data_IF_165799218277
#
_entry.id   IF_165799218277
#
_cell.length_a   1.000
_cell.length_b   1.000
_cell.length_c   1.000
_cell.angle_alpha   90.00
_cell.angle_beta   90.00
_cell.angle_gamma   90.00
#
_symmetry.space_group_name_H-M   'P 1'
#
loop_
_entity.id
_entity.type
_entity.pdbx_description
1 polymer ?
#
# COMPACT_ATOMS: atom_id res chain seq x y z
N UNK A 1 40.00 10.32 -41.41
CA UNK A 1 40.90 9.40 -42.05
C UNK A 1 40.83 7.71 -41.73
N UNK A 2 39.79 6.99 -42.39
CA UNK A 2 40.01 5.80 -43.00
C UNK A 2 40.54 4.37 -42.32
N UNK A 3 39.68 3.83 -42.12
CA UNK A 3 39.55 2.35 -43.03
C UNK A 3 40.33 0.99 -42.15
N UNK A 4 40.15 -0.21 -42.28
CA UNK A 4 39.09 -0.88 -42.16
C UNK A 4 39.60 -2.29 -41.75
N UNK A 5 38.05 -3.35 -42.31
CA UNK A 5 37.94 -4.62 -42.73
C UNK A 5 38.13 -5.63 -41.74
N UNK A 6 37.43 -6.48 -41.35
CA UNK A 6 35.85 -6.86 -41.92
C UNK A 6 35.88 -8.35 -41.29
N UNK A 7 34.09 -9.29 -41.01
CA UNK A 7 33.58 -10.22 -41.23
C UNK A 7 32.55 -10.64 -40.11
N UNK A 8 31.45 -10.35 -39.73
CA UNK A 8 29.88 -11.06 -40.46
C UNK A 8 30.31 -12.22 -40.55
N UNK A 9 29.33 -12.10 -39.67
CA UNK A 9 28.00 -13.62 -39.90
C UNK A 9 26.36 -12.74 -39.14
N UNK A 10 25.20 -12.07 -40.26
CA UNK A 10 23.70 -12.11 -39.51
C UNK A 10 22.93 -12.87 -39.76
N UNK A 11 22.14 -12.80 -39.23
CA UNK A 11 20.57 -12.91 -39.63
C UNK A 11 19.51 -12.37 -38.78
N UNK A 12 19.17 -11.31 -39.64
CA UNK A 12 17.22 -10.78 -39.28
C UNK A 12 16.48 -11.25 -39.80
N UNK A 13 15.56 -11.93 -39.53
CA UNK A 13 13.98 -11.76 -40.39
C UNK A 13 13.13 -10.76 -40.13
N UNK A 14 12.76 -9.90 -40.68
CA UNK A 14 11.15 -9.26 -40.74
C UNK A 14 10.50 -9.66 -41.96
N UNK A 15 9.15 -9.74 -41.61
CA UNK A 15 7.81 -9.70 -42.80
C UNK A 15 6.97 -9.02 -42.51
N UNK A 16 6.87 -8.19 -43.50
CA UNK A 16 5.78 -7.01 -44.12
C UNK A 16 4.57 -7.23 -44.08
N UNK A 17 3.11 -6.41 -44.00
CA UNK A 17 2.12 -6.32 -44.30
C UNK A 17 1.97 -6.77 -45.80
N UNK A 18 1.07 -7.54 -46.18
CA UNK A 18 -0.28 -7.18 -47.74
C UNK A 18 -1.21 -7.56 -47.52
N UNK A 19 -2.20 -7.08 -48.09
CA UNK A 19 -3.65 -7.51 -47.93
C UNK A 19 -4.05 -8.22 -49.16
N UNK A 20 -5.48 -9.59 -48.95
CA UNK A 20 -5.30 -9.74 -50.42
C UNK A 20 -7.17 -10.17 -50.07
N UNK A 21 -8.13 -9.69 -50.62
CA UNK A 21 -9.17 -9.87 -50.35
C UNK A 21 -9.98 -11.13 -51.35
N UNK A 22 -10.77 -12.29 -50.54
CA UNK A 22 -11.18 -12.91 -51.33
C UNK A 22 -12.60 -13.35 -51.01
N UNK A 23 -13.49 -12.68 -52.45
CA UNK A 23 -15.15 -12.94 -52.20
C UNK A 23 -15.32 -14.29 -53.27
N UNK A 24 -16.06 -14.75 -51.98
CA UNK A 24 -17.05 -16.06 -52.87
C UNK A 24 -18.47 -16.00 -52.60
N UNK A 25 -19.30 -15.52 -53.38
CA UNK A 25 -20.90 -16.10 -53.40
C UNK A 25 -21.30 -17.11 -53.61
N UNK A 26 -23.12 -17.32 -52.87
CA UNK A 26 -24.16 -18.27 -53.07
C UNK A 26 -23.93 -19.37 -52.25
N UNK A 27 -24.60 -20.33 -51.07
CA UNK A 27 -26.18 -19.70 -51.82
C UNK A 27 -27.21 -20.45 -50.80
N UNK A 28 -28.21 -19.23 -50.03
CA UNK A 28 -29.39 -20.04 -49.42
C UNK A 28 -30.05 -20.88 -48.52
N UNK A 29 -29.81 -20.64 -47.09
CA UNK A 29 -30.52 -21.60 -46.39
C UNK A 29 -30.74 -21.01 -44.91
N UNK A 30 -31.83 -20.52 -44.36
CA UNK A 30 -32.55 -19.70 -43.51
C UNK A 30 -32.15 -20.58 -42.62
N UNK A 31 -31.98 -19.78 -41.00
CA UNK A 31 -32.21 -20.26 -39.55
C UNK A 31 -31.68 -19.37 -38.89
N UNK A 32 -32.50 -18.05 -38.28
CA UNK A 32 -32.62 -17.76 -36.66
C UNK A 32 -31.04 -17.41 -36.14
N UNK A 33 -31.76 -16.13 -35.24
CA UNK A 33 -31.13 -15.45 -34.08
C UNK A 33 -29.87 -14.96 -34.13
N UNK A 34 -30.29 -13.38 -33.21
CA UNK A 34 -29.97 -12.47 -32.40
C UNK A 34 -28.04 -12.81 -31.64
N UNK A 35 -27.17 -11.85 -32.16
CA UNK A 35 -26.21 -11.26 -31.82
C UNK A 35 -25.68 -11.45 -30.76
N UNK A 36 -24.77 -12.09 -30.60
CA UNK A 36 -23.92 -12.40 -29.45
C UNK A 36 -22.75 -11.18 -29.16
N UNK A 37 -23.55 -10.37 -27.78
CA UNK A 37 -22.36 -9.89 -27.08
C UNK A 37 -21.11 -10.15 -26.69
N UNK A 38 -20.32 -9.94 -27.20
CA UNK A 38 -18.70 -10.56 -26.14
C UNK A 38 -18.78 -10.31 -25.12
N UNK A 39 -19.43 -10.98 -24.05
CA UNK A 39 -18.93 -10.73 -22.59
C UNK A 39 -16.79 -11.01 -22.77
N UNK A 40 -16.31 -10.38 -21.75
CA UNK A 40 -15.02 -10.33 -21.74
C UNK A 40 -15.31 -10.91 -20.47
N UNK A 41 -14.86 -12.22 -20.49
CA UNK A 41 -14.77 -13.39 -19.75
C UNK A 41 -13.46 -12.82 -18.84
N UNK A 42 -13.88 -12.76 -17.61
CA UNK A 42 -12.47 -12.98 -16.60
C UNK A 42 -12.25 -14.39 -16.20
N UNK A 43 -10.82 -14.38 -16.92
CA UNK A 43 -9.88 -15.87 -17.05
C UNK A 43 -10.07 -15.98 -15.47
N UNK A 44 -10.60 -17.16 -14.96
CA UNK A 44 -10.32 -17.87 -13.85
C UNK A 44 -8.87 -18.44 -13.95
N UNK A 45 -8.08 -18.18 -12.92
CA UNK A 45 -6.53 -18.65 -13.31
C UNK A 45 -7.06 -19.86 -12.35
N UNK A 46 -7.31 -20.89 -12.73
CA UNK A 46 -6.84 -22.37 -12.21
C UNK A 46 -5.37 -21.82 -11.44
N UNK A 47 -5.36 -22.65 -10.04
CA UNK A 47 -4.29 -22.81 -9.32
C UNK A 47 -3.37 -23.99 -9.41
N UNK A 48 -2.46 -23.84 -10.02
CA UNK A 48 -1.70 -25.06 -9.98
C UNK A 48 -1.44 -26.10 -8.57
N UNK A 49 -2.10 -27.25 -9.12
CA UNK A 49 -2.92 -28.43 -8.33
C UNK A 49 -1.59 -29.11 -6.91
N UNK A 50 -0.95 -27.46 -6.62
CA UNK A 50 -0.11 -28.19 -5.52
C UNK A 50 -0.69 -27.44 -3.94
N UNK A 51 -0.67 -28.18 -2.96
CA UNK A 51 -0.73 -27.66 -2.05
C UNK A 51 -0.16 -26.49 -1.30
N UNK A 52 -0.93 -25.22 -0.89
CA UNK A 52 0.24 -24.01 -0.43
C UNK A 52 0.92 -24.12 0.36
N UNK A 53 2.27 -23.80 0.90
CA UNK A 53 2.77 -24.48 1.51
C UNK A 53 3.25 -23.08 2.49
N UNK A 54 3.23 -21.84 1.66
CA UNK A 54 3.46 -20.99 2.76
C UNK A 54 2.37 -19.84 2.36
N UNK A 55 1.80 -19.00 2.98
CA UNK A 55 0.40 -18.20 2.63
C UNK A 55 1.18 -16.65 3.11
N UNK A 56 0.96 -15.73 2.43
CA UNK A 56 1.79 -14.43 2.63
C UNK A 56 0.00 -13.48 2.45
N UNK A 57 -0.45 -13.66 4.20
CA UNK A 57 -1.55 -12.39 4.09
C UNK A 57 -1.24 -10.98 4.55
N UNK A 58 -1.53 -10.11 3.01
CA UNK A 58 -0.90 -8.94 2.58
C UNK A 58 -1.75 -7.84 3.24
N UNK A 59 -1.67 -7.47 4.94
CA UNK A 59 -2.62 -6.61 5.49
C UNK A 59 -2.77 -5.10 5.77
N UNK A 60 -3.82 -4.62 5.03
CA UNK A 60 -3.91 -3.24 5.14
C UNK A 60 -5.16 -2.45 5.39
N UNK A 61 -5.18 -1.24 5.13
CA UNK A 61 -6.96 -1.25 5.38
C UNK A 61 -8.02 -1.03 4.15
N UNK A 62 -7.38 -1.48 3.65
CA UNK A 62 -7.82 -1.11 1.62
C UNK A 62 -8.32 -0.07 1.60
N UNK A 63 -9.13 0.50 0.51
CA UNK A 63 -10.06 1.41 -0.22
C UNK A 63 -11.10 0.63 -0.97
N UNK A 64 -12.29 1.19 -1.14
CA UNK A 64 -13.74 0.58 -2.43
C UNK A 64 -12.98 0.27 -3.33
N UNK A 65 -13.15 -0.65 -4.28
CA UNK A 65 -12.72 -0.53 -5.39
C UNK A 65 -13.61 -0.17 -6.49
N UNK A 66 -14.93 0.30 -6.04
CA UNK A 66 -15.76 1.07 -6.98
C UNK A 66 -16.69 2.27 -5.56
N UNK A 67 -17.64 3.02 -6.73
CA UNK A 67 -17.98 4.22 -5.86
C UNK A 67 -18.96 3.47 -5.04
N UNK A 68 -19.67 2.18 -5.16
CA UNK A 68 -20.54 1.76 -4.62
C UNK A 68 -20.19 0.99 -3.34
N UNK A 69 -18.94 0.98 -2.99
CA UNK A 69 -18.59 0.26 -1.87
C UNK A 69 -18.13 1.30 -1.31
N UNK A 70 -18.27 2.51 -1.36
CA UNK A 70 -17.88 3.72 -0.49
C UNK A 70 -18.26 3.72 1.05
N UNK A 71 -19.57 3.39 0.65
CA UNK A 71 -21.03 3.60 2.40
C UNK A 71 -20.52 2.34 2.85
N UNK A 72 -20.25 1.01 2.90
CA UNK A 72 -19.79 -0.19 3.23
C UNK A 72 -18.44 0.43 3.76
N UNK A 73 -17.11 0.57 3.42
CA UNK A 73 -16.26 0.97 3.58
C UNK A 73 -15.89 1.74 4.87
N UNK A 74 -16.53 2.85 4.51
CA UNK A 74 -16.34 4.34 5.79
C UNK A 74 -17.20 3.54 6.63
N UNK A 75 -18.71 2.87 7.14
CA UNK A 75 -19.29 2.11 8.00
C UNK A 75 -17.97 1.34 8.68
N UNK A 76 -17.08 0.63 8.03
CA UNK A 76 -16.69 -0.64 8.87
C UNK A 76 -15.43 0.25 9.64
N UNK A 77 -15.16 1.43 8.57
CA UNK A 77 -13.75 2.28 9.44
C UNK A 77 -13.87 2.76 10.62
N UNK A 78 -15.82 3.52 10.78
CA UNK A 78 -16.35 4.36 11.92
C UNK A 78 -16.62 3.51 13.05
N UNK A 79 -16.89 2.12 12.64
CA UNK A 79 -17.17 1.34 13.60
C UNK A 79 -16.33 0.65 14.28
N UNK A 80 -15.03 0.93 13.66
CA UNK A 80 -13.83 0.15 14.77
C UNK A 80 -13.28 0.76 15.54
N UNK A 81 -13.42 0.26 17.04
CA UNK A 81 -12.65 0.62 18.44
C UNK A 81 -11.17 0.84 18.02
N UNK A 82 -10.80 0.41 17.51
CA UNK A 82 -9.45 0.25 17.38
C UNK A 82 -8.26 1.12 16.67
N UNK A 83 -9.38 2.11 15.72
CA UNK A 83 -9.03 3.05 15.06
C UNK A 83 -9.12 4.65 16.24
N UNK A 84 -10.50 4.65 16.22
CA UNK A 84 -11.15 5.52 16.66
C UNK A 84 -12.27 5.04 17.97
N UNK A 85 -12.77 5.37 18.79
CA UNK A 85 -13.48 5.26 19.83
C UNK A 85 -14.22 6.72 20.22
N UNK A 86 -16.05 6.16 19.67
CA UNK A 86 -17.21 7.24 19.76
C UNK A 86 -18.24 6.50 20.99
N UNK A 87 -18.75 7.65 21.15
CA UNK A 87 -19.82 7.57 21.87
C UNK A 87 -21.00 6.50 21.09
N UNK A 88 -21.49 5.39 21.91
CA UNK A 88 -22.29 5.01 20.69
C UNK A 88 -22.10 4.08 19.47
N UNK A 89 -20.90 4.05 19.41
CA UNK A 89 -19.66 3.57 18.25
C UNK A 89 -20.84 2.33 16.93
N UNK A 90 -20.92 1.90 17.44
CA UNK A 90 -22.60 0.89 16.67
C UNK A 90 -23.58 1.91 15.56
N UNK A 91 -24.12 2.77 16.75
CA UNK A 91 -25.06 3.61 15.92
C UNK A 91 -24.28 5.11 15.49
N UNK A 92 -23.27 5.34 16.13
CA UNK A 92 -23.04 6.87 15.72
C UNK A 92 -21.89 6.55 14.75
N UNK A 93 -21.37 5.40 14.19
CA UNK A 93 -20.40 5.12 13.24
C UNK A 93 -21.17 4.81 11.67
N UNK A 94 -22.34 3.86 11.91
CA UNK A 94 -23.08 4.01 10.61
C UNK A 94 -23.62 4.97 9.70
N UNK A 95 -24.52 6.10 11.29
CA UNK A 95 -24.39 7.30 10.51
C UNK A 95 -23.47 8.18 10.25
N UNK A 96 -22.05 8.43 10.93
CA UNK A 96 -21.13 9.49 10.34
C UNK A 96 -20.89 9.41 9.06
N UNK A 97 -21.01 7.17 8.64
CA UNK A 97 -20.41 7.24 7.39
C UNK A 97 -21.39 7.73 6.21
N UNK A 98 -22.85 6.83 6.73
CA UNK A 98 -23.74 7.81 5.67
C UNK A 98 -23.92 9.25 5.42
N UNK A 99 -23.66 9.80 6.15
CA UNK A 99 -23.60 11.36 6.13
C UNK A 99 -22.33 11.57 5.64
N UNK A 100 -20.78 11.35 5.47
CA UNK A 100 -20.01 11.13 4.81
C UNK A 100 -19.75 11.07 3.40
N UNK A 101 -20.58 9.51 3.05
CA UNK A 101 -20.14 9.02 1.70
C UNK A 101 -20.67 9.85 0.31
N UNK A 102 -21.47 10.95 0.65
CA UNK A 102 -21.52 11.13 -0.89
C UNK A 102 -20.09 12.50 -0.89
N UNK A 103 -19.71 12.81 -0.12
CA UNK A 103 -18.30 13.52 -0.14
C UNK A 103 -17.29 12.55 -0.55
N UNK A 104 -16.88 11.73 -0.21
CA UNK A 104 -15.95 10.89 -0.19
C UNK A 104 -16.48 10.02 -1.52
N UNK A 105 -17.21 9.63 -2.08
CA UNK A 105 -17.74 9.03 -3.58
C UNK A 105 -17.05 10.24 -4.53
N UNK A 106 -17.38 11.66 -4.15
CA UNK A 106 -16.81 12.82 -5.43
C UNK A 106 -15.48 12.04 -4.98
N UNK A 107 -15.00 12.42 -4.45
CA UNK A 107 -13.50 12.22 -4.21
C UNK A 107 -12.38 10.94 -5.42
N UNK A 108 -13.70 9.79 -4.72
CA UNK A 108 -13.04 8.58 -5.39
C UNK A 108 -13.84 8.46 -6.73
N UNK A 109 -14.64 9.58 -7.18
CA UNK A 109 -15.15 9.58 -8.79
C UNK A 109 -13.98 10.66 -9.96
N UNK A 110 -13.12 11.62 -8.84
CA UNK A 110 -12.30 12.56 -9.48
C UNK A 110 -11.22 11.61 -9.86
N UNK A 111 -10.60 10.54 -8.86
CA UNK A 111 -9.88 9.41 -9.20
C UNK A 111 -9.84 8.59 -10.28
N UNK A 112 -10.93 8.15 -10.98
CA UNK A 112 -11.08 7.50 -12.00
C UNK A 112 -12.13 6.31 -11.11
N UNK A 113 -13.03 6.13 -10.25
CA UNK A 113 -14.23 5.68 -9.78
C UNK A 113 -13.82 4.50 -8.58
N UNK A 114 -12.82 4.78 -8.13
CA UNK A 114 -12.24 3.60 -6.98
C UNK A 114 -11.08 3.78 -6.66
N UNK A 115 -10.07 3.00 -5.54
CA UNK A 115 -9.11 3.00 -5.00
C UNK A 115 -8.79 1.98 -5.85
N UNK A 116 -7.40 2.17 -6.11
CA UNK A 116 -6.57 1.28 -7.63
C UNK A 116 -5.82 0.37 -5.79
N UNK A 117 -5.79 0.10 -4.56
CA UNK A 117 -5.33 -0.52 -3.56
C UNK A 117 -5.40 -1.76 -3.82
N UNK A 118 -6.64 -2.08 -4.20
CA UNK A 118 -6.54 -3.64 -4.27
C UNK A 118 -5.89 -4.29 -5.84
N UNK A 119 -6.13 -3.43 -6.64
CA UNK A 119 -5.21 -3.90 -8.07
C UNK A 119 -3.58 -3.85 -7.56
N UNK A 120 -2.82 -2.86 -7.04
CA UNK A 120 -1.30 -2.67 -6.79
C UNK A 120 -1.21 -3.54 -5.69
N UNK A 121 -1.69 -4.17 -4.84
CA UNK A 121 -1.64 -5.11 -3.90
C UNK A 121 -1.70 -6.42 -4.34
N UNK A 122 -2.30 -6.83 -5.30
CA UNK A 122 -2.18 -8.23 -6.11
C UNK A 122 -1.28 -8.31 -6.88
N UNK A 123 -1.35 -7.16 -7.56
CA UNK A 123 0.00 -7.07 -8.47
C UNK A 123 1.31 -7.34 -7.99
N UNK A 124 1.53 -6.55 -6.79
CA UNK A 124 2.90 -6.56 -5.56
C UNK A 124 3.67 -7.73 -5.06
N UNK A 125 1.67 -8.73 -4.80
CA UNK A 125 1.89 -10.25 -3.95
C UNK A 125 1.96 -11.00 -5.23
N UNK A 126 1.76 -10.98 -6.30
CA UNK A 126 2.00 -11.94 -7.50
C UNK A 126 3.93 -12.08 -7.88
N UNK A 127 4.16 -10.62 -7.95
CA UNK A 127 5.43 -10.51 -8.06
C UNK A 127 6.33 -10.85 -7.22
N UNK A 128 6.33 -10.38 -5.80
CA UNK A 128 6.32 -10.69 -4.77
C UNK A 128 6.64 -12.17 -5.01
N UNK A 129 5.43 -13.05 -4.63
CA UNK A 129 5.45 -14.94 -4.60
C UNK A 129 6.13 -15.54 -5.57
N UNK A 130 6.31 -14.64 -7.06
CA UNK A 130 7.17 -15.05 -7.90
C UNK A 130 8.50 -15.09 -7.47
N UNK A 131 8.98 -14.13 -6.89
CA UNK A 131 10.29 -13.88 -6.26
C UNK A 131 10.68 -15.08 -5.67
N UNK A 132 9.83 -14.96 -5.14
CA UNK A 132 10.02 -15.93 -3.18
C UNK A 132 10.08 -17.52 -4.03
N UNK A 133 9.51 -17.65 -5.07
CA UNK A 133 9.24 -19.06 -5.25
C UNK A 133 10.85 -19.32 -5.85
N UNK A 134 11.45 -18.68 -6.33
CA UNK A 134 12.77 -18.92 -6.42
C UNK A 134 13.98 -18.52 -5.65
N UNK A 135 13.55 -17.36 -4.72
CA UNK A 135 14.94 -17.22 -3.68
C UNK A 135 14.85 -17.89 -2.45
N UNK A 136 13.46 -18.57 -2.12
CA UNK A 136 13.06 -19.44 -0.91
C UNK A 136 12.20 -20.51 -1.65
N UNK A 137 12.93 -21.31 -2.31
CA UNK A 137 12.41 -22.79 -2.71
C UNK A 137 11.90 -23.70 -1.44
N UNK A 138 12.90 -23.59 -0.36
CA UNK A 138 12.16 -24.67 1.00
C UNK A 138 11.09 -24.46 1.67
N UNK A 139 10.54 -22.98 1.07
CA UNK A 139 9.26 -23.01 1.70
C UNK A 139 8.15 -22.41 0.49
N UNK A 140 8.51 -22.93 -0.74
CA UNK A 140 7.45 -22.47 -1.71
C UNK A 140 6.35 -24.41 -1.98
N UNK A 141 5.65 -24.19 -2.79
CA UNK A 141 4.95 -23.07 -3.10
C UNK A 141 4.70 -21.35 -2.48
N UNK A 142 4.66 -20.45 -2.63
CA UNK A 142 4.31 -19.60 -2.13
C UNK A 142 2.81 -18.51 -2.69
N UNK A 143 1.91 -18.56 -1.75
CA UNK A 143 0.86 -17.39 -2.39
C UNK A 143 0.59 -16.29 -1.78
N UNK A 144 0.10 -15.39 -2.03
CA UNK A 144 -0.46 -13.99 -1.71
C UNK A 144 -1.77 -13.78 -1.06
N UNK A 145 -2.07 -13.63 -0.22
CA UNK A 145 -3.53 -13.00 0.37
C UNK A 145 -4.08 -11.27 0.55
N UNK A 146 -4.26 -11.03 0.09
CA UNK A 146 -4.95 -9.76 0.02
C UNK A 146 -5.99 -9.30 1.51
N UNK A 147 -5.68 -8.65 2.45
CA UNK A 147 -6.74 -8.75 3.48
C UNK A 147 -6.47 -7.37 4.20
N UNK A 148 -7.43 -6.89 3.89
CA UNK A 148 -8.30 -5.34 3.88
C UNK A 148 -8.95 -5.05 5.17
N UNK A 149 -8.67 -4.03 5.95
CA UNK A 149 -9.38 -3.99 7.34
C UNK A 149 -10.67 -3.34 6.71
N UNK A 150 -11.13 -2.38 5.64
CA UNK A 150 -12.44 -1.98 5.81
C UNK A 150 -12.65 -2.11 4.39
N UNK A 151 -12.06 -2.36 3.49
CA UNK A 151 -12.19 -3.01 2.19
C UNK A 151 -12.29 -4.16 1.80
N UNK A 152 -12.90 -5.14 1.21
CA UNK A 152 -12.88 -6.33 0.42
C UNK A 152 -11.75 -6.17 -0.44
N UNK A 153 -10.68 -7.83 -0.14
CA UNK A 153 -11.46 -8.70 0.67
C UNK A 153 -10.95 -8.49 1.95
N UNK A 154 -11.79 -8.73 3.24
CA UNK A 154 -11.70 -8.59 4.41
C UNK A 154 -10.58 -9.78 4.60
N UNK A 155 -10.13 -9.11 6.14
CA UNK A 155 -9.37 -9.85 6.79
C UNK A 155 -9.73 -11.55 7.07
N UNK A 156 -10.76 -11.42 7.61
CA UNK A 156 -11.43 -12.71 7.75
C UNK A 156 -11.74 -13.75 6.43
N UNK A 157 -12.62 -12.73 5.55
CA UNK A 157 -12.53 -13.98 4.21
C UNK A 157 -11.51 -14.59 4.04
N UNK A 158 -9.99 -13.94 3.61
CA UNK A 158 -8.99 -13.92 3.51
C UNK A 158 -8.22 -15.18 4.11
N UNK A 159 -8.56 -14.88 5.60
CA UNK A 159 -8.03 -16.30 6.74
C UNK A 159 -8.93 -17.36 6.40
N UNK A 160 -9.90 -17.47 6.12
CA UNK A 160 -10.87 -18.43 5.65
C UNK A 160 -10.61 -19.23 4.58
N UNK A 161 -9.93 -18.48 3.74
CA UNK A 161 -9.52 -19.03 2.08
C UNK A 161 -8.23 -19.53 2.65
N UNK A 162 -7.33 -18.97 3.02
CA UNK A 162 -5.75 -19.91 3.82
C UNK A 162 -6.11 -21.46 4.26
N UNK A 163 -7.10 -21.17 5.38
CA UNK A 163 -7.58 -22.45 5.91
C UNK A 163 -8.06 -23.22 5.09
N UNK A 164 -8.88 -22.94 4.02
CA UNK A 164 -9.60 -23.77 2.56
C UNK A 164 -8.48 -24.62 1.83
N UNK A 165 -7.48 -23.46 1.77
CA UNK A 165 -6.27 -23.66 0.82
C UNK A 165 -5.22 -24.54 1.64
N UNK A 166 -5.11 -24.81 2.66
CA UNK A 166 -4.43 -25.88 3.63
C UNK A 166 -2.90 -25.44 3.62
N UNK A 167 -3.30 -24.18 4.03
CA UNK A 167 -1.58 -23.33 4.28
C UNK A 167 -0.88 -23.63 5.37
N UNK A 168 0.06 -23.92 5.31
CA UNK A 168 0.70 -25.04 6.14
C UNK A 168 1.59 -23.78 7.57
N UNK A 169 1.83 -22.81 6.63
CA UNK A 169 2.64 -21.59 7.17
C UNK A 169 2.28 -20.36 6.82
N UNK A 170 1.56 -19.66 7.91
CA UNK A 170 0.63 -18.23 6.93
C UNK A 170 1.83 -17.25 7.98
N UNK A 171 1.89 -15.95 7.19
CA UNK A 171 2.83 -14.81 7.22
C UNK A 171 1.94 -13.80 7.39
N UNK A 172 1.39 -12.91 8.16
CA UNK A 172 0.94 -11.80 8.52
C UNK A 172 1.49 -10.66 8.50
N UNK A 173 1.63 -10.35 7.22
CA UNK A 173 2.87 -8.87 6.55
C UNK A 173 2.08 -7.50 6.53
N UNK A 174 2.34 -7.07 7.27
CA UNK A 174 1.74 -5.78 7.36
C UNK A 174 2.25 -5.05 6.13
N UNK A 175 1.57 -4.61 5.42
CA UNK A 175 2.05 -3.33 4.39
C UNK A 175 2.19 -1.91 4.82
N UNK A 176 2.00 -1.73 6.23
CA UNK A 176 2.69 -0.31 6.22
C UNK A 176 4.06 -0.92 6.98
N UNK A 177 4.81 0.02 6.24
CA UNK A 177 6.60 -0.41 6.71
C UNK A 177 6.92 0.53 8.12
N UNK A 178 6.14 1.58 8.65
CA UNK A 178 5.76 2.07 9.64
C UNK A 178 4.67 1.92 11.15
N UNK A 179 4.85 1.28 11.45
CA UNK A 179 3.49 0.92 12.55
C UNK A 179 3.52 1.37 13.17
N UNK A 180 1.94 1.79 13.83
CA UNK A 180 1.22 2.04 14.22
C UNK A 180 -0.13 1.42 14.90
N UNK A 181 -0.57 1.70 15.88
CA UNK A 181 -2.36 1.00 16.76
C UNK A 181 -2.86 1.14 16.01
N UNK A 182 -3.07 2.10 15.45
CA UNK A 182 -4.45 2.67 14.34
C UNK A 182 -4.14 1.82 13.25
N UNK A 183 -3.08 1.10 12.67
CA UNK A 183 -2.64 0.48 11.18
C UNK A 183 -2.63 -1.07 11.36
N UNK A 184 -1.00 -1.46 11.13
CA UNK A 184 -1.17 -2.64 11.93
C UNK A 184 -1.33 -3.40 12.96
N UNK A 185 -1.39 -2.43 14.26
CA UNK A 185 -2.04 -3.04 15.21
C UNK A 185 -3.59 -3.55 15.11
N UNK A 186 -4.76 -2.72 14.38
CA UNK A 186 -5.53 -2.96 14.13
C UNK A 186 -6.07 -4.24 13.12
N UNK A 187 -5.05 -4.05 12.52
CA UNK A 187 -5.14 -5.66 11.50
C UNK A 187 -4.59 -7.07 12.69
N UNK A 188 -3.39 -6.66 13.40
CA UNK A 188 -3.33 -8.00 13.91
C UNK A 188 -4.69 -8.10 15.34
N UNK A 189 -5.37 -7.11 15.46
CA UNK A 189 -6.53 -7.18 16.84
C UNK A 189 -7.54 -7.82 15.68
N UNK A 190 -7.90 -7.82 14.54
CA UNK A 190 -8.92 -8.64 13.52
C UNK A 190 -8.49 -9.56 13.75
N UNK A 191 -7.24 -10.21 13.35
CA UNK A 191 -6.64 -11.57 13.56
C UNK A 191 -6.76 -12.26 14.47
N UNK A 192 -6.16 -11.81 15.42
CA UNK A 192 -6.93 -11.97 16.84
C UNK A 192 -8.36 -12.46 17.30
N UNK A 193 -9.34 -11.63 16.78
CA UNK A 193 -10.48 -11.28 16.74
C UNK A 193 -11.06 -12.74 16.46
N UNK A 194 -10.91 -13.19 14.83
CA UNK A 194 -10.98 -14.24 14.00
C UNK A 194 -10.77 -15.67 14.85
N UNK A 195 -9.80 -15.72 15.91
CA UNK A 195 -9.39 -16.78 16.03
C UNK A 195 -9.39 -17.14 17.34
N UNK A 196 -9.76 -15.97 18.53
CA UNK A 196 -10.72 -15.56 19.67
C UNK A 196 -11.39 -17.00 20.04
N UNK A 197 -12.16 -17.26 19.53
CA UNK A 197 -12.92 -18.24 19.75
C UNK A 197 -13.02 -19.85 18.91
N UNK A 198 -11.67 -19.93 17.97
CA UNK A 198 -11.42 -20.68 17.19
C UNK A 198 -10.08 -21.39 17.26
N UNK A 199 -10.04 -23.05 16.76
CA UNK A 199 -8.74 -23.34 16.64
C UNK A 199 -7.54 -22.89 15.57
N UNK A 200 -6.51 -22.59 15.60
CA UNK A 200 -6.02 -21.98 14.74
C UNK A 200 -5.21 -23.45 13.99
N UNK A 201 -5.31 -23.66 12.94
CA UNK A 201 -5.41 -24.89 11.82
C UNK A 201 -3.77 -24.63 11.32
N UNK A 202 -2.89 -23.61 11.81
CA UNK A 202 -1.82 -23.51 10.03
C UNK A 202 -0.76 -22.70 11.81
N UNK A 203 0.41 -22.21 11.64
CA UNK A 203 1.12 -21.71 11.82
C UNK A 203 1.12 -20.47 11.58
N UNK A 204 1.39 -19.38 12.37
CA UNK A 204 1.28 -17.67 11.91
C UNK A 204 2.68 -17.33 12.67
N UNK A 205 2.85 -16.33 11.87
CA UNK A 205 4.22 -15.37 12.18
C UNK A 205 3.96 -14.23 11.54
N UNK A 206 4.85 -13.09 11.80
CA UNK A 206 4.19 -11.84 11.94
C UNK A 206 5.25 -10.84 11.73
N UNK A 207 5.16 -10.28 10.43
CA UNK A 207 6.08 -9.24 9.85
C UNK A 207 5.29 -7.37 10.01
N UNK A 208 5.71 -7.28 11.75
CA UNK A 208 4.69 -5.88 11.77
C UNK A 208 4.96 -4.52 11.19
N UNK A 209 6.64 -4.51 11.33
CA UNK A 209 7.51 -3.33 10.74
C UNK A 209 8.54 -3.45 9.88
N UNK A 210 8.84 -2.78 9.01
CA UNK A 210 10.11 -2.98 8.05
C UNK A 210 10.60 -1.41 7.71
N UNK A 211 10.43 -0.46 8.60
CA UNK A 211 11.00 1.25 8.13
C UNK A 211 11.91 1.26 7.20
N UNK A 212 13.16 0.53 7.78
CA UNK A 212 14.36 1.22 7.05
C UNK A 212 14.91 0.08 6.16
N UNK A 213 14.00 -0.57 5.67
CA UNK A 213 14.54 -1.50 4.87
C UNK A 213 14.94 -1.37 3.80
N UNK A 214 16.87 -1.88 3.26
CA UNK A 214 17.22 -0.91 2.43
C UNK A 214 16.86 -0.90 1.11
N UNK A 215 15.96 -1.63 0.48
CA UNK A 215 15.39 -1.80 -0.88
C UNK A 215 14.32 -0.94 -1.12
N UNK A 216 13.46 -0.76 0.46
CA UNK A 216 12.81 0.22 0.10
C UNK A 216 13.16 1.54 0.03
N UNK A 217 14.22 1.82 0.91
CA UNK A 217 14.45 3.69 0.95
C UNK A 217 15.37 3.64 -0.39
N UNK A 218 16.23 2.92 -1.27
CA UNK A 218 16.37 2.66 -2.24
C UNK A 218 15.41 3.27 -3.30
N UNK A 219 14.15 2.40 -3.35
CA UNK A 219 12.60 2.33 -4.21
C UNK A 219 12.55 4.09 -3.90
N UNK A 220 12.40 4.67 -2.62
CA UNK A 220 11.94 6.14 -2.49
C UNK A 220 13.39 7.35 -2.60
N UNK A 221 14.20 6.75 -2.49
CA UNK A 221 15.50 7.18 -3.52
C UNK A 221 15.42 7.65 -5.10
N UNK A 222 15.37 6.35 -5.24
CA UNK A 222 15.06 6.31 -7.18
C UNK A 222 13.65 7.00 -7.82
N UNK A 223 12.41 6.72 -6.86
CA UNK A 223 11.78 7.67 -7.44
C UNK A 223 11.87 8.87 -7.00
N UNK A 224 12.58 9.73 -5.99
CA UNK A 224 12.46 11.16 -6.12
C UNK A 224 13.85 11.38 -6.79
N UNK A 225 14.71 11.10 -7.22
CA UNK A 225 15.66 11.13 -8.31
C UNK A 225 15.58 11.23 -9.93
N UNK A 226 14.24 10.39 -10.17
CA UNK A 226 13.64 10.49 -11.32
C UNK A 226 12.80 11.72 -11.37
N UNK A 227 11.90 11.97 -10.31
CA UNK A 227 10.96 13.40 -9.63
C UNK A 227 11.39 14.80 -10.14
N UNK A 228 12.68 14.65 -9.67
CA UNK A 228 14.01 15.68 -9.20
C UNK A 228 14.26 16.05 -11.00
N UNK A 229 14.01 15.04 -11.83
CA UNK A 229 14.51 15.28 -13.33
C UNK A 229 13.30 15.76 -14.11
N UNK A 230 12.39 15.81 -14.03
CA UNK A 230 11.03 16.31 -14.70
C UNK A 230 10.79 17.94 -14.33
N UNK A 231 11.49 18.38 -13.06
CA UNK A 231 11.98 20.16 -12.34
C UNK A 231 12.91 20.65 -13.72
N UNK A 232 12.82 21.85 -14.02
CA UNK A 232 14.08 23.05 -15.04
C UNK A 232 14.78 22.73 -14.19
N UNK A 233 16.20 22.58 -14.67
CA UNK A 233 17.46 22.28 -14.12
C UNK A 233 18.06 23.38 -13.37
N UNK A 234 17.59 24.63 -14.00
CA UNK A 234 17.52 25.86 -13.02
C UNK A 234 17.18 25.98 -11.85
N UNK A 235 16.16 25.41 -11.53
CA UNK A 235 14.73 25.18 -10.02
C UNK A 235 15.39 24.14 -9.46
N UNK A 236 16.17 23.03 -9.91
CA UNK A 236 16.14 21.81 -9.27
C UNK A 236 17.03 22.03 -8.15
N UNK A 237 18.15 22.52 -7.79
CA UNK A 237 18.75 22.43 -6.55
C UNK A 237 17.79 23.32 -5.64
N UNK A 238 16.82 24.18 -5.87
CA UNK A 238 16.13 25.07 -4.95
C UNK A 238 14.86 23.91 -4.32
N UNK A 239 14.75 22.85 -4.70
CA UNK A 239 13.49 22.01 -4.46
C UNK A 239 13.35 22.01 -3.17
N UNK A 240 12.59 22.11 -2.17
CA UNK A 240 12.36 21.49 -0.87
C UNK A 240 11.05 20.38 -1.24
N UNK A 241 12.04 19.34 -0.67
CA UNK A 241 11.55 17.96 -0.45
C UNK A 241 10.48 17.75 0.74
N UNK A 242 9.24 17.79 1.00
CA UNK A 242 8.15 17.33 2.04
C UNK A 242 7.79 16.15 1.71
N UNK A 243 8.60 15.33 2.71
CA UNK A 243 7.88 14.23 2.90
C UNK A 243 6.86 14.22 3.74
N UNK A 244 5.86 13.78 3.37
CA UNK A 244 4.42 13.97 3.86
C UNK A 244 3.79 12.55 4.34
N UNK A 245 3.36 12.65 5.82
CA UNK A 245 2.70 10.85 6.09
C UNK A 245 1.79 11.33 6.62
N UNK A 246 0.23 10.30 6.83
CA UNK A 246 -0.84 10.36 7.73
C UNK A 246 -0.49 11.36 8.75
N UNK A 247 -1.75 12.27 9.32
CA UNK A 247 -1.11 12.83 10.94
C UNK A 247 -2.01 11.27 11.92
N UNK A 248 -1.55 11.85 12.92
CA UNK A 248 -1.86 10.88 14.21
C UNK A 248 -2.52 12.09 15.03
N UNK A 249 -3.95 11.64 15.49
CA UNK A 249 -3.98 12.26 16.87
C UNK A 249 -3.33 12.49 17.85
N UNK A 250 -2.88 13.43 18.72
CA UNK A 250 -1.65 13.89 19.70
C UNK A 250 -2.43 12.81 20.69
N UNK A 251 -3.30 12.48 20.90
CA UNK A 251 -3.53 11.30 22.18
C UNK A 251 -2.74 9.84 21.79
N UNK A 252 -2.89 9.88 20.55
CA UNK A 252 -1.79 8.09 20.00
C UNK A 252 -0.91 8.84 20.13
N UNK A 253 -0.33 9.68 19.76
CA UNK A 253 1.66 10.37 19.81
C UNK A 253 1.65 10.30 21.44
N UNK A 254 0.67 10.43 22.30
CA UNK A 254 1.39 11.16 23.60
C UNK A 254 0.98 9.72 24.38
N UNK A 255 0.07 8.85 23.93
CA UNK A 255 0.67 7.35 24.18
C UNK A 255 1.10 6.47 24.30
N UNK A 256 2.55 6.86 23.16
CA UNK A 256 3.75 6.72 22.92
C UNK A 256 3.70 5.17 21.38
N UNK A 257 2.33 5.72 20.46
CA UNK A 257 2.48 5.16 19.48
C UNK A 257 3.66 5.43 18.42
N UNK A 258 4.44 4.25 17.96
CA UNK A 258 5.94 4.06 17.52
C UNK A 258 6.00 5.01 15.90
N UNK A 259 4.53 5.09 15.51
CA UNK A 259 4.72 5.33 13.76
C UNK A 259 5.48 6.97 13.67
N UNK A 260 5.20 7.77 14.39
CA UNK A 260 5.98 9.48 14.01
C UNK A 260 7.93 8.61 14.22
N UNK A 261 8.47 8.02 15.20
CA UNK A 261 9.61 8.11 15.10
C UNK A 261 10.30 6.66 14.14
N UNK A 262 9.02 6.00 13.49
CA UNK A 262 9.78 4.99 12.18
C UNK A 262 9.29 5.81 10.97
N UNK A 263 8.40 6.83 11.11
CA UNK A 263 8.39 7.35 9.77
C UNK A 263 9.83 8.37 9.80
N UNK A 264 10.02 9.19 10.87
CA UNK A 264 11.72 9.65 10.70
C UNK A 264 12.69 9.16 10.49
N UNK A 265 12.68 7.83 10.73
CA UNK A 265 13.70 7.32 10.73
C UNK A 265 13.60 6.52 8.89
N UNK A 266 12.28 6.36 8.31
CA UNK A 266 12.47 6.34 6.93
C UNK A 266 13.15 7.59 6.57
N UNK A 267 12.65 8.45 6.74
CA UNK A 267 12.82 9.93 6.01
C UNK A 267 14.26 9.87 5.63
N UNK A 268 14.88 10.03 7.39
CA UNK A 268 16.30 9.97 7.65
C UNK A 268 16.93 8.73 6.86
N UNK A 269 16.91 7.30 6.38
CA UNK A 269 17.25 6.75 5.44
C UNK A 269 17.44 6.69 4.27
N UNK A 270 15.62 7.51 3.52
CA UNK A 270 15.84 8.12 2.01
C UNK A 270 16.74 8.97 2.06
N UNK A 271 16.79 10.34 2.43
CA UNK A 271 17.89 11.67 2.74
C UNK A 271 19.24 11.18 2.73
N UNK A 272 19.74 9.97 3.71
CA UNK A 272 20.94 9.47 3.56
C UNK A 272 21.20 8.25 1.88
N UNK A 273 20.55 8.04 1.43
CA UNK A 273 20.06 7.70 0.36
C UNK A 273 20.75 8.82 -1.16
N UNK A 274 20.06 9.81 -0.91
CA UNK A 274 20.10 11.07 -1.38
C UNK A 274 21.05 11.95 -1.19
N UNK A 275 22.18 11.45 -0.60
CA UNK A 275 23.61 11.94 0.13
C UNK A 275 23.05 13.34 0.29
N UNK A 276 21.83 13.44 1.25
CA UNK A 276 21.46 14.91 1.89
C UNK A 276 21.41 16.15 0.45
N UNK A 277 21.29 15.92 -0.66
CA UNK A 277 21.36 16.59 -1.99
C UNK A 277 20.55 17.77 -1.88
N UNK A 278 19.40 17.97 -1.10
CA UNK A 278 17.86 19.03 -1.09
C UNK A 278 17.55 19.43 0.53
N UNK A 279 17.24 20.65 0.58
CA UNK A 279 16.76 21.07 2.17
C UNK A 279 15.41 19.74 2.22
N UNK A 280 14.81 19.61 3.08
CA UNK A 280 13.86 18.74 3.42
C UNK A 280 13.03 18.25 4.98
N UNK A 281 11.74 18.37 5.04
CA UNK A 281 11.00 18.40 6.15
C UNK A 281 9.93 16.88 5.99
N UNK A 282 9.82 16.43 7.15
CA UNK A 282 8.88 15.75 7.47
C UNK A 282 7.22 16.48 8.10
N UNK A 283 6.14 16.36 7.49
CA UNK A 283 5.27 17.22 7.39
C UNK A 283 4.18 15.82 7.95
N UNK A 284 2.83 16.45 7.70
CA UNK A 284 1.74 15.34 8.02
C UNK A 284 0.26 15.63 7.37
N UNK A 285 -0.35 15.03 6.98
CA UNK A 285 -1.45 15.44 6.12
C UNK A 285 -2.89 14.78 6.24
N UNK A 286 -3.54 14.93 5.99
CA UNK A 286 -4.89 13.93 6.15
C UNK A 286 -5.74 14.49 8.10
N UNK A 287 -5.76 15.84 8.36
CA UNK A 287 -6.37 16.11 9.81
C UNK A 287 -7.56 15.96 9.82
N UNK A 288 -8.31 15.43 10.53
CA UNK A 288 -9.64 15.43 10.13
C UNK A 288 -10.94 15.83 11.65
N UNK A 289 -11.38 16.63 11.93
CA UNK A 289 -11.94 17.22 12.79
C UNK A 289 -11.22 18.22 13.97
N UNK A 290 -11.90 18.34 15.40
CA UNK A 290 -11.35 19.51 16.04
C UNK A 290 -10.38 19.42 16.92
N UNK A 291 -9.80 17.80 17.04
CA UNK A 291 -8.99 17.69 17.95
C UNK A 291 -7.25 17.85 17.64
N UNK A 292 -6.67 17.79 18.33
CA UNK A 292 -4.92 17.89 17.99
C UNK A 292 -4.30 17.06 17.46
N UNK A 293 -3.86 17.17 16.14
CA UNK A 293 -3.33 16.40 15.43
C UNK A 293 -1.47 16.71 15.58
N UNK A 294 -0.43 15.76 15.05
CA UNK A 294 0.55 16.09 14.97
C UNK A 294 0.86 16.95 13.89
N UNK A 295 1.94 17.84 13.66
CA UNK A 295 1.91 18.97 12.91
C UNK A 295 3.11 18.99 12.85
N UNK A 296 4.08 19.92 11.84
CA UNK A 296 2.98 20.93 11.36
C UNK A 296 2.33 19.74 10.15
N UNK A 297 1.00 20.85 10.00
CA UNK A 297 0.20 19.91 8.27
C UNK A 297 0.71 19.85 7.20
N UNK A 298 0.58 19.35 6.38
CA UNK A 298 0.99 19.62 4.74
C UNK A 298 0.49 21.11 4.13
N UNK A 299 -0.40 21.23 4.51
CA UNK A 299 -1.10 22.45 3.44
C UNK A 299 -0.26 23.69 4.64
N UNK A 300 -0.54 23.71 5.52
CA UNK A 300 0.11 24.99 6.57
C UNK A 300 1.79 24.90 6.09
N UNK A 301 2.40 23.82 5.54
CA UNK A 301 3.86 23.85 5.05
C UNK A 301 3.78 24.37 4.19
N UNK A 302 3.17 23.71 3.19
CA UNK A 302 3.34 24.47 1.38
C UNK A 302 2.88 26.09 1.67
N UNK A 303 2.25 26.60 2.74
CA UNK A 303 1.91 27.76 2.84
C UNK A 303 3.02 28.52 3.25
N UNK A 304 3.33 28.16 4.61
CA UNK A 304 4.53 28.75 5.02
C UNK A 304 5.68 28.78 4.52
N UNK A 305 5.87 27.85 3.84
CA UNK A 305 7.00 27.68 2.90
C UNK A 305 7.22 28.81 1.06
N UNK A 306 6.05 28.91 1.16
CA UNK A 306 5.63 29.59 -0.07
C UNK A 306 6.09 31.73 0.54
N UNK A 307 5.60 31.40 1.64
CA UNK A 307 5.75 33.37 2.36
C UNK A 307 7.05 33.44 2.61
N UNK A 308 7.62 32.16 2.80
CA UNK A 308 9.27 32.37 2.65
C UNK A 308 9.99 32.25 1.39
N UNK A 309 9.34 32.48 0.65
CA UNK A 309 10.34 32.71 -1.22
C UNK A 309 10.41 31.07 -1.74
N UNK A 310 10.18 29.83 -0.95
CA UNK A 310 10.83 28.76 -1.59
C UNK A 310 9.40 28.46 -2.47
N UNK A 311 9.42 28.27 -3.85
CA UNK A 311 8.47 28.27 -4.87
C UNK A 311 8.54 26.79 -5.59
N UNK A 312 9.28 25.89 -4.88
CA UNK A 312 9.75 24.61 -5.94
C UNK A 312 9.65 23.18 -4.76
N UNK A 313 8.29 23.08 -4.59
CA UNK A 313 8.03 22.04 -3.52
C UNK A 313 7.91 20.40 -4.27
N UNK A 314 8.36 19.50 -3.39
CA UNK A 314 8.28 18.08 -3.94
C UNK A 314 7.72 16.98 -2.73
N UNK A 315 6.56 16.70 -3.00
CA UNK A 315 5.81 16.21 -2.17
C UNK A 315 6.15 14.45 -2.14
N UNK A 316 6.36 14.07 -1.33
CA UNK A 316 6.56 12.53 -1.23
C UNK A 316 5.83 11.90 -0.09
N UNK A 317 4.54 10.69 -0.59
CA UNK A 317 4.00 10.13 0.23
C UNK A 317 4.80 8.61 1.21
N UNK A 318 5.44 9.40 2.13
CA UNK A 318 6.21 8.45 2.85
C UNK A 318 5.86 7.02 3.24
N UNK A 319 4.77 7.29 4.16
CA UNK A 319 3.78 6.88 4.77
C UNK A 319 2.96 5.16 3.93
N UNK A 320 3.18 5.46 2.25
CA UNK A 320 2.36 4.53 1.55
C UNK A 320 3.39 3.77 0.81
N UNK A 321 2.51 2.68 -0.27
CA UNK A 321 3.27 1.65 -0.99
C UNK A 321 2.43 1.79 -2.07
N UNK A 322 1.31 2.22 -1.87
CA UNK A 322 0.56 2.26 -3.16
C UNK A 322 -0.10 3.61 -3.52
N UNK A 323 -0.68 3.51 -4.71
CA UNK A 323 -1.11 4.41 -4.90
C UNK A 323 -2.69 4.50 -3.75
N UNK A 324 -3.51 5.47 -3.55
CA UNK A 324 -4.88 5.80 -2.85
C UNK A 324 -5.44 6.88 -2.84
N UNK A 325 -6.20 7.28 -2.12
CA UNK A 325 -7.06 8.49 -2.25
C UNK A 325 -6.12 9.95 -1.51
N UNK A 326 -5.86 9.51 -0.66
CA UNK A 326 -4.76 10.40 0.25
C UNK A 326 -3.47 10.35 -0.64
N UNK A 327 -3.57 10.19 -2.23
CA UNK A 327 -2.27 10.37 -2.59
C UNK A 327 -3.12 10.90 -4.17
N UNK A 328 -3.58 10.41 -4.66
CA UNK A 328 -4.32 10.51 -6.09
C UNK A 328 -4.84 11.96 -6.01
N UNK A 329 -5.81 12.20 -4.66
CA UNK A 329 -6.53 13.17 -4.65
C UNK A 329 -6.50 14.26 -3.89
N UNK A 330 -5.81 14.20 -2.63
CA UNK A 330 -5.32 14.63 -1.63
C UNK A 330 -3.80 15.55 -2.43
N UNK A 331 -2.95 14.65 -2.21
CA UNK A 331 -1.50 15.63 -2.70
C UNK A 331 -1.67 16.14 -3.97
N UNK A 332 -2.46 15.51 -4.96
CA UNK A 332 -2.20 15.77 -6.54
C UNK A 332 -3.27 17.07 -6.87
N UNK A 333 -4.95 16.59 -6.20
CA UNK A 333 -5.63 17.40 -6.41
C UNK A 333 -6.00 18.78 -5.22
N UNK A 334 -6.30 18.66 -4.19
CA UNK A 334 -6.39 19.40 -3.28
C UNK A 334 -5.09 20.80 -2.55
N UNK A 335 -4.01 19.42 -2.76
CA UNK A 335 -2.12 20.30 -2.71
C UNK A 335 -2.07 20.85 -3.94
N UNK A 336 -1.92 19.99 -4.96
CA UNK A 336 -1.16 20.54 -6.27
C UNK A 336 -1.98 20.98 -7.01
N UNK A 337 -3.26 20.67 -7.20
CA UNK A 337 -3.81 21.46 -8.68
C UNK A 337 -4.78 22.77 -7.82
N UNK A 338 -5.19 22.81 -6.55
CA UNK A 338 -6.39 23.57 -5.94
C UNK A 338 -4.95 24.65 -4.90
N UNK A 339 -4.37 24.38 -3.88
CA UNK A 339 -3.57 25.39 -3.23
C UNK A 339 -2.62 25.94 -3.71
N UNK A 340 -1.34 24.32 -4.44
CA UNK A 340 -0.38 25.32 -5.24
C UNK A 340 -0.81 25.80 -6.06
N UNK A 341 -1.62 26.08 -6.79
CA UNK A 341 -1.97 27.03 -8.11
C UNK A 341 -2.51 28.36 -7.29
N UNK A 342 -3.04 28.57 -6.57
CA UNK A 342 -3.39 29.46 -6.03
C UNK A 342 -2.58 30.03 -5.06
N UNK A 343 -1.66 29.51 -4.75
CA UNK A 343 -0.39 30.35 -3.45
C UNK A 343 0.74 30.76 -4.78
N UNK A 344 0.58 30.44 -6.04
CA UNK A 344 1.48 30.63 -7.78
C UNK A 344 2.92 29.90 -6.89
N UNK A 345 2.51 28.12 -6.85
CA UNK A 345 3.56 27.50 -6.73
C UNK A 345 4.34 27.60 -7.45
N UNK A 346 5.89 27.72 -7.97
CA UNK A 346 6.36 27.51 -9.60
C UNK A 346 6.79 26.47 -10.09
N UNK A 347 7.27 25.52 -9.31
CA UNK A 347 7.19 24.05 -9.80
C UNK A 347 6.51 23.28 -8.06
N UNK A 348 5.57 22.45 -8.61
CA UNK A 348 4.88 21.28 -7.63
C UNK A 348 4.91 19.64 -8.66
N UNK A 349 5.31 18.92 -7.41
CA UNK A 349 6.01 17.74 -7.79
C UNK A 349 4.94 17.08 -6.65
N UNK A 350 5.00 15.95 -7.16
CA UNK A 350 4.46 14.56 -6.09
C UNK A 350 5.54 13.43 -6.63
N UNK A 351 6.05 12.73 -5.89
CA UNK A 351 6.67 11.41 -6.61
C UNK A 351 5.61 10.43 -6.01
N UNK A 352 5.92 9.64 -7.11
CA UNK A 352 4.58 8.15 -7.08
C UNK A 352 5.06 7.22 -5.72
N UNK A 353 3.52 6.92 -5.56
CA UNK A 353 4.15 5.87 -4.61
C UNK A 353 4.65 4.72 -5.41
N UNK A 354 5.49 3.53 -4.41
CA UNK A 354 6.12 2.64 -4.53
C UNK A 354 5.58 1.72 -6.28
N UNK A 355 4.38 1.10 -5.78
CA UNK A 355 3.59 0.33 -6.39
C UNK A 355 4.22 -1.04 -7.16
N UNK A 356 4.61 -0.88 -8.29
CA UNK A 356 5.19 -2.38 -8.65
C UNK A 356 6.58 -1.86 -8.89
N UNK A 357 7.35 -0.88 -8.36
CA UNK A 357 8.85 -0.48 -8.66
C UNK A 357 9.71 -1.97 -8.16
N UNK A 358 11.10 -2.32 -9.28
CA UNK A 358 11.47 -3.38 -8.74
C UNK A 358 12.23 -3.40 -7.44
N UNK A 359 12.68 -2.35 -7.16
CA UNK A 359 13.28 -2.45 -6.11
C UNK A 359 12.43 -2.68 -4.63
N UNK A 360 11.00 -2.07 -5.01
CA UNK A 360 10.15 -2.17 -4.07
C UNK A 360 9.39 -4.01 -4.00
N UNK A 361 9.88 -4.58 -4.70
CA UNK A 361 9.10 -5.92 -5.06
C UNK A 361 10.33 -6.71 -4.51
N UNK A 362 11.63 -6.29 -4.96
CA UNK A 362 12.98 -7.32 -4.13
C UNK A 362 12.80 -7.07 -2.17
N UNK A 363 12.15 -5.85 -2.24
CA UNK A 363 11.88 -5.52 -0.53
C UNK A 363 11.25 -6.57 0.14
N UNK A 364 9.63 -6.32 -0.27
CA UNK A 364 8.77 -7.42 -0.11
C UNK A 364 9.44 -8.95 -0.35
N UNK A 365 9.63 -9.50 -0.94
CA UNK A 365 10.25 -10.79 -1.16
C UNK A 365 11.79 -10.72 -0.50
N UNK A 366 12.38 -9.80 0.05
CA UNK A 366 13.60 -10.08 0.92
C UNK A 366 13.30 -10.54 2.24
N UNK A 367 12.31 -9.33 2.68
CA UNK A 367 11.57 -8.88 4.01
C UNK A 367 11.00 -10.25 4.56
N UNK A 368 10.47 -11.22 3.51
CA UNK A 368 9.76 -12.60 3.86
C UNK A 368 10.59 -13.53 4.00
N UNK A 369 11.65 -13.70 2.86
CA UNK A 369 12.62 -14.60 3.20
C UNK A 369 13.58 -14.54 3.97
N UNK A 370 13.92 -13.25 4.71
CA UNK A 370 14.65 -13.07 5.81
C UNK A 370 13.70 -13.20 7.17
N UNK A 371 12.78 -13.58 7.00
CA UNK A 371 11.79 -13.78 8.45
C UNK A 371 11.19 -15.24 8.30
N UNK A 372 11.45 -15.91 7.03
CA UNK A 372 11.35 -17.02 7.57
C UNK A 372 12.70 -17.96 7.40
N UNK A 373 13.76 -17.38 7.50
CA UNK A 373 14.66 -17.93 7.39
C UNK A 373 15.28 -18.14 9.08
N UNK A 374 14.91 -16.99 9.96
CA UNK A 374 15.38 -16.54 11.02
C UNK A 374 14.25 -17.69 11.96
N UNK A 375 13.13 -18.12 11.52
CA UNK A 375 12.09 -18.67 11.99
C UNK A 375 11.38 -18.03 13.68
N UNK A 376 11.58 -16.70 13.14
CA UNK A 376 11.24 -15.92 14.10
C UNK A 376 9.79 -15.52 14.22
N UNK A 377 9.30 -15.63 15.14
CA UNK A 377 7.39 -15.37 15.49
C UNK A 377 7.15 -13.77 14.85
N UNK A 378 7.72 -12.79 15.45
CA UNK A 378 7.34 -11.41 15.12
C UNK A 378 8.30 -10.80 16.27
N UNK A 379 8.83 -9.48 15.85
CA UNK A 379 9.55 -8.82 16.39
C UNK A 379 9.32 -8.08 17.80
N UNK A 380 9.91 -8.15 18.90
CA UNK A 380 10.30 -8.06 20.21
C UNK A 380 9.60 -6.39 20.31
N UNK A 381 9.21 -5.88 19.25
CA UNK A 381 8.48 -4.35 19.50
C UNK A 381 7.20 -4.41 19.12
N UNK A 382 6.61 -5.47 18.51
CA UNK A 382 5.54 -5.77 18.71
C UNK A 382 4.59 -6.70 20.17
N UNK A 383 5.15 -7.12 20.73
CA UNK A 383 5.12 -7.80 21.81
C UNK A 383 4.99 -5.96 22.92
N UNK A 384 5.87 -5.05 22.68
CA UNK A 384 6.08 -4.20 23.39
C UNK A 384 4.93 -2.85 23.76
N UNK A 385 3.89 -2.63 24.59
CA UNK A 385 2.77 -1.85 24.43
C UNK A 385 3.36 -0.70 24.94
N UNK A 386 2.51 0.43 23.93
CA UNK A 386 2.56 1.97 24.44
C UNK A 386 2.63 1.90 25.48
N UNK A 387 3.43 2.83 26.57
CA UNK A 387 3.57 3.39 27.83
C UNK A 387 2.42 3.61 28.33
N UNK A 388 1.30 4.45 27.56
CA UNK A 388 -0.01 4.42 28.03
C UNK A 388 -1.24 4.26 27.82
N UNK A 389 -1.03 3.19 26.47
CA UNK A 389 -2.26 2.62 26.38
C UNK A 389 -3.20 1.88 27.13
N UNK A 390 -4.28 2.74 26.95
CA UNK A 390 -5.52 1.78 27.95
C UNK A 390 -6.18 1.21 27.08
N UNK A 391 -5.96 0.67 25.95
CA UNK A 391 -6.81 -0.37 25.14
C UNK A 391 -6.67 -1.91 25.59
N UNK A 392 -7.96 -2.48 26.19
CA UNK A 392 -7.93 -3.56 26.67
C UNK A 392 -7.26 -4.55 25.03
N UNK A 393 -7.77 -4.28 24.31
CA UNK A 393 -7.75 -5.20 23.04
C UNK A 393 -6.30 -6.02 22.63
N UNK A 394 -5.25 -4.44 22.94
CA UNK A 394 -3.82 -4.48 22.91
C UNK A 394 -3.36 -5.46 23.56
N UNK A 395 -3.69 -5.42 25.08
CA UNK A 395 -3.35 -5.80 26.04
C UNK A 395 -3.51 -7.68 25.99
N UNK A 396 -4.69 -7.51 25.24
CA UNK A 396 -4.98 -9.16 24.81
C UNK A 396 -4.42 -10.05 23.79
N UNK A 397 -4.51 -9.12 22.92
CA UNK A 397 -3.51 -9.20 21.52
C UNK A 397 -2.35 -9.84 21.82
N UNK A 398 -1.58 -9.03 22.17
CA UNK A 398 -0.05 -8.96 22.51
C UNK A 398 -0.17 -10.61 23.42
N UNK A 399 -0.80 -10.98 24.15
CA UNK A 399 -0.94 -11.79 25.33
C UNK A 399 -1.14 -12.62 24.60
N UNK A 400 -1.89 -12.61 23.03
CA UNK A 400 -1.85 -13.86 22.42
C UNK A 400 -1.28 -14.37 21.82
N UNK A 401 -0.06 -13.34 21.13
CA UNK A 401 0.80 -13.56 20.76
C UNK A 401 2.38 -14.03 21.09
N UNK A 402 2.30 -13.44 22.61
CA UNK A 402 2.93 -13.72 23.26
C UNK A 402 2.72 -15.71 23.61
N UNK A 403 1.82 -16.33 24.05
CA UNK A 403 1.43 -17.08 24.06
C UNK A 403 1.77 -18.51 22.03
N UNK A 404 1.27 -17.33 21.06
CA UNK A 404 1.85 -18.16 19.84
C UNK A 404 3.33 -18.28 19.60
N UNK A 405 4.15 -17.56 20.34
CA UNK A 405 5.68 -17.93 20.90
C UNK A 405 6.23 -18.58 21.37
N UNK A 406 5.65 -19.42 22.39
CA UNK A 406 5.22 -20.11 23.11
C UNK A 406 5.70 -21.30 23.00
N UNK A 407 4.71 -21.81 21.56
CA UNK A 407 4.06 -23.05 21.23
C UNK A 407 5.29 -23.41 20.49
N UNK A 408 5.88 -22.53 19.95
CA UNK A 408 7.20 -22.58 19.50
C UNK A 408 8.62 -23.52 19.62
N UNK A 409 8.82 -23.84 21.40
CA UNK A 409 9.55 -23.96 22.21
C UNK A 409 8.42 -25.50 22.57
#
# INVERSE_FOLDING_TARGET
MAKSILNRCSLNVAYSLSNNVLRIKTGIGSLCFLKGFEKCNIRNYSSPSGKVKTGILMMNMGGPSSLTEVEDFLTRLFTDRDIMTLPMQSKLGPMIAKRRTPSITQKYSEIGGGSPILKWTNKQGELMTSLLDKISPTTAPHKHYVAFRYANPLTEDSIAQMEKDGVEHAVAFSQYPQYSCSTSGSSFNALYRYYSSKEIPMKWSFIDRWPTHPKLLECFADLITKELKTVPEEDRNDVVLLFTAHALPMKAVNAGDPYPAEVAATVLGVMQKLNFSHSYRLVWQSKVGPVAWLSPQTDDAIKGYIEKGKKNLMLIPISFVNEHIETLHELDIEYGEELAKKLGVKNFRRVPAPNDHPAFIEALADIVKTHLSKDEMCNPQLLLRCPLCTKVTCHITKGWLSTLKQRKH
#
